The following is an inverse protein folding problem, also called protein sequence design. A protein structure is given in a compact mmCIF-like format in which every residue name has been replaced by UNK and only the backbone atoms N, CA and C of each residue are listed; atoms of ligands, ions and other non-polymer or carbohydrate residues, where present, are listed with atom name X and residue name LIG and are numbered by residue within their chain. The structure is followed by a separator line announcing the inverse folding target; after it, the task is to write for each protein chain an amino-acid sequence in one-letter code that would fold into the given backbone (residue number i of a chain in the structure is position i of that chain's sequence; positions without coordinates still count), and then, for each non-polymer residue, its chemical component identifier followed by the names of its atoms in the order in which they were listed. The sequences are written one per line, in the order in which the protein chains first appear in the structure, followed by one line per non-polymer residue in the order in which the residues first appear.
data_IF_085036465056
#
_entry.id   IF_085036465056
#
_cell.length_a   1.000
_cell.length_b   1.000
_cell.length_c   1.000
_cell.angle_alpha   90.00
_cell.angle_beta   90.00
_cell.angle_gamma   90.00
#
_symmetry.space_group_name_H-M   'P 1'
#
loop_
_entity.id
_entity.type
_entity.pdbx_description
1 polymer ?
#
# COMPACT_ATOMS: atom_id res chain seq x y z
N UNK A 1 14.60 -9.12 7.97
CA UNK A 1 12.83 -9.02 7.49
C UNK A 1 12.62 -7.05 6.76
N UNK A 2 12.70 -6.01 7.77
CA UNK A 2 12.72 -4.80 6.98
C UNK A 2 13.48 -4.44 5.52
N UNK A 3 15.10 -4.77 6.15
CA UNK A 3 15.72 -4.54 4.77
C UNK A 3 15.62 -5.33 3.67
N UNK A 4 15.23 -6.25 3.58
CA UNK A 4 14.61 -6.95 1.96
C UNK A 4 13.17 -6.71 1.75
N UNK A 5 11.88 -6.81 2.95
CA UNK A 5 10.72 -5.54 2.07
C UNK A 5 10.23 -4.59 2.92
N UNK A 6 11.29 -3.37 2.96
CA UNK A 6 10.41 -2.02 3.65
C UNK A 6 9.38 -1.90 3.53
N UNK A 7 8.22 -2.13 2.41
CA UNK A 7 7.09 -1.91 2.48
C UNK A 7 6.04 -3.35 2.86
N UNK A 8 6.65 -4.03 3.21
CA UNK A 8 5.93 -5.56 4.05
C UNK A 8 5.15 -5.38 5.54
N UNK A 9 5.54 -4.53 6.14
CA UNK A 9 5.40 -4.48 7.78
C UNK A 9 3.82 -3.08 7.69
N UNK A 10 4.27 -2.64 7.16
CA UNK A 10 2.57 -1.39 6.56
C UNK A 10 2.16 -2.31 5.95
N UNK A 11 1.83 -2.82 4.38
CA UNK A 11 0.94 -3.62 4.28
C UNK A 11 0.88 -4.79 5.01
N UNK A 12 0.95 -5.56 5.56
CA UNK A 12 -0.08 -6.37 7.10
C UNK A 12 -0.42 -5.45 8.10
N UNK A 13 -0.01 -4.41 7.90
CA UNK A 13 -0.51 -3.08 9.36
C UNK A 13 -2.08 -3.03 8.72
N UNK A 14 -2.34 -2.74 7.21
CA UNK A 14 -3.32 -2.08 6.48
C UNK A 14 -4.16 -3.65 6.29
N UNK A 15 -3.82 -4.49 5.80
CA UNK A 15 -4.39 -5.57 5.34
C UNK A 15 -5.09 -6.41 6.74
N UNK A 16 -4.35 -6.24 8.32
CA UNK A 16 -5.50 -6.19 9.53
C UNK A 16 -6.32 -5.47 9.89
N UNK A 17 -6.08 -4.48 9.07
CA UNK A 17 -7.77 -3.23 9.11
C UNK A 17 -8.83 -3.33 8.39
N UNK A 18 -8.65 -4.41 7.01
CA UNK A 18 -9.48 -4.59 6.35
C UNK A 18 -10.14 -5.44 6.53
N UNK A 19 -11.67 -6.06 6.09
CA UNK A 19 -12.79 -6.77 6.40
C UNK A 19 -12.20 -8.03 5.47
N UNK A 20 -12.34 -9.31 6.54
CA UNK A 20 -11.98 -10.43 5.79
C UNK A 20 -12.72 -10.97 4.85
N UNK A 21 -12.19 -11.54 3.64
CA UNK A 21 -13.18 -11.74 2.32
C UNK A 21 -12.50 -11.45 1.06
N UNK A 22 -13.60 -11.61 -0.05
CA UNK A 22 -12.68 -11.27 -1.45
C UNK A 22 -12.80 -9.68 -1.42
N UNK A 23 -13.91 -9.21 -0.96
CA UNK A 23 -13.67 -7.66 -0.59
C UNK A 23 -12.23 -6.93 -0.47
N UNK A 24 -12.31 -7.52 1.12
CA UNK A 24 -10.92 -7.29 1.83
C UNK A 24 -9.68 -7.45 0.78
N UNK A 25 -9.62 -8.68 0.14
CA UNK A 25 -8.74 -8.93 -0.91
C UNK A 25 -8.22 -8.06 -1.74
N UNK A 26 -9.80 -7.53 -2.63
CA UNK A 26 -9.91 -6.45 -3.38
C UNK A 26 -9.32 -5.28 -3.68
N UNK A 27 -9.35 -4.63 -1.65
CA UNK A 27 -9.23 -3.54 -1.72
C UNK A 27 -7.55 -3.05 -1.30
N UNK A 28 -6.77 -4.41 -0.83
CA UNK A 28 -5.50 -4.36 -0.39
C UNK A 28 -4.40 -4.26 -1.60
N UNK A 29 -5.05 -5.02 -2.70
CA UNK A 29 -4.80 -4.92 -4.08
C UNK A 29 -4.28 -3.58 -5.11
N UNK A 30 -4.84 -2.41 -3.98
CA UNK A 30 -5.42 -1.16 -4.43
C UNK A 30 -3.80 -0.40 -4.10
N UNK A 31 -3.68 -0.88 -2.75
CA UNK A 31 -2.64 -0.49 -1.95
C UNK A 31 -1.27 -0.93 -2.27
N UNK A 32 -0.23 0.29 -3.05
CA UNK A 32 0.98 0.44 -3.33
C UNK A 32 1.84 1.34 -2.67
N UNK A 33 2.67 0.51 -2.08
CA UNK A 33 3.63 0.92 -0.83
C UNK A 33 5.15 0.56 -1.69
N UNK A 34 5.90 2.10 -1.67
CA UNK A 34 7.18 2.13 -2.07
C UNK A 34 8.31 2.62 -0.66
N UNK A 35 9.39 2.00 -1.30
CA UNK A 35 10.30 2.16 0.26
C UNK A 35 10.62 4.30 0.15
N UNK A 36 10.78 4.27 -1.09
CA UNK A 36 11.15 5.65 -1.14
C UNK A 36 10.15 6.64 -2.19
N UNK A 37 10.61 8.01 -2.33
CA UNK A 37 9.79 8.97 -2.97
C UNK A 37 9.20 9.07 -4.28
N UNK A 38 9.55 7.98 -5.19
CA UNK A 38 8.96 7.31 -6.17
C UNK A 38 8.25 6.56 -6.26
N UNK A 39 6.93 6.74 -7.16
CA UNK A 39 6.36 6.26 -7.61
C UNK A 39 6.33 5.74 -9.11
N UNK A 40 5.66 4.71 -9.64
CA UNK A 40 5.66 5.05 -11.16
C UNK A 40 4.28 5.18 -11.69
N UNK A 41 3.66 5.48 -10.73
CA UNK A 41 1.87 6.24 -10.97
C UNK A 41 1.53 7.56 -11.89
N UNK A 42 2.93 7.97 -12.74
CA UNK A 42 2.67 9.58 -13.30
C UNK A 42 1.04 9.76 -13.90
N UNK A 43 0.90 8.68 -14.48
CA UNK A 43 -0.33 8.23 -15.44
C UNK A 43 -1.61 8.55 -14.41
N UNK A 44 -1.82 8.63 -13.34
CA UNK A 44 -2.72 8.24 -12.57
C UNK A 44 -3.40 10.05 -11.60
N UNK A 45 -2.22 10.84 -12.14
CA UNK A 45 -2.04 12.38 -11.34
C UNK A 45 -2.21 12.18 -9.71
N UNK A 46 -1.43 11.74 -8.90
CA UNK A 46 -1.93 11.77 -7.52
C UNK A 46 -1.53 13.13 -7.26
N UNK A 47 -2.67 12.90 -6.10
CA UNK A 47 -2.50 13.94 -5.41
C UNK A 47 -1.97 13.61 -3.77
N UNK A 48 -1.29 14.92 -3.62
CA UNK A 48 -0.72 14.64 -2.25
C UNK A 48 -1.70 15.13 -1.26
N UNK A 49 -2.12 14.46 -0.47
CA UNK A 49 -2.70 14.19 0.60
C UNK A 49 -2.05 14.75 2.17
N UNK A 50 -1.75 15.65 3.13
CA UNK A 50 -1.43 15.75 3.98
C UNK A 50 -2.78 15.42 5.59
N UNK A 51 -2.07 14.68 6.56
CA UNK A 51 -2.85 13.62 6.97
C UNK A 51 -1.94 14.04 8.72
#
# INVERSE_FOLDING_TARGET
MQAKHPGRALEIAVKGMLPKGPLGYAMIKKLKIYAGTEHPHTAQQPKVLDI
#
